data_IF_147735059660
#
_entry.id   IF_147735059660
#
_cell.length_a   1.000
_cell.length_b   1.000
_cell.length_c   1.000
_cell.angle_alpha   90.00
_cell.angle_beta   90.00
_cell.angle_gamma   90.00
#
_symmetry.space_group_name_H-M   'P 1'
#
loop_
_entity.id
_entity.type
_entity.pdbx_description
1 polymer ?
#
# COMPACT_ATOMS: atom_id res chain seq x y z
N UNK A 1 0.41 6.76 4.62
CA UNK A 1 -0.72 5.48 3.67
C UNK A 1 -0.14 5.53 2.34
N UNK A 2 0.29 6.41 1.80
CA UNK A 2 0.74 5.75 0.26
C UNK A 2 2.78 5.24 0.33
N UNK A 3 3.56 5.57 1.38
CA UNK A 3 4.81 5.20 1.64
C UNK A 3 4.42 3.63 2.08
N UNK A 4 3.35 3.02 2.80
CA UNK A 4 3.22 2.33 3.33
C UNK A 4 2.94 1.01 2.33
N UNK A 5 1.85 1.59 0.82
CA UNK A 5 1.47 0.93 -0.03
C UNK A 5 2.72 0.64 -1.06
N UNK A 6 3.85 1.30 -1.29
CA UNK A 6 4.59 1.61 -2.33
C UNK A 6 5.96 0.33 -1.53
N UNK A 7 6.16 0.34 -0.45
CA UNK A 7 6.85 -0.93 0.21
C UNK A 7 6.08 -2.17 0.79
N UNK A 8 6.46 -2.73 -0.06
CA UNK A 8 5.86 -4.52 0.01
C UNK A 8 6.58 -5.31 1.24
N UNK A 9 7.55 -4.95 1.91
CA UNK A 9 7.48 -5.40 3.36
C UNK A 9 6.71 -4.16 4.42
N UNK A 10 6.84 -3.10 4.38
CA UNK A 10 5.83 -2.52 5.08
C UNK A 10 3.96 -2.93 5.17
N UNK A 11 4.02 -3.06 3.88
CA UNK A 11 2.95 -3.75 2.92
C UNK A 11 2.13 -5.01 4.32
N UNK A 12 3.20 -5.55 3.95
CA UNK A 12 3.11 -7.57 4.31
C UNK A 12 2.91 -7.17 6.04
N UNK A 13 3.80 -6.57 6.62
CA UNK A 13 4.09 -6.18 8.11
C UNK A 13 2.67 -5.50 8.38
N UNK A 14 2.25 -4.95 8.09
CA UNK A 14 1.27 -3.85 8.43
C UNK A 14 -0.02 -5.02 8.18
N UNK A 15 -0.57 -5.45 7.20
CA UNK A 15 -1.38 -6.56 7.52
C UNK A 15 -1.52 -7.71 8.08
N UNK A 16 -0.38 -8.30 8.20
CA UNK A 16 -0.08 -9.53 9.55
C UNK A 16 -0.89 -9.31 10.56
N UNK A 17 -0.01 -7.68 11.03
CA UNK A 17 -0.38 -7.10 12.65
C UNK A 17 -1.61 -6.83 12.57
N UNK A 18 -2.24 -6.90 11.77
CA UNK A 18 -3.47 -6.52 11.89
C UNK A 18 -4.72 -7.96 11.69
N UNK A 19 -3.96 -8.85 11.34
CA UNK A 19 -4.52 -10.45 11.17
C UNK A 19 -4.88 -10.54 10.07
N UNK A 20 -5.09 -10.08 9.06
CA UNK A 20 -5.35 -10.18 7.84
C UNK A 20 -4.83 -11.13 6.96
N UNK A 21 -5.05 -12.06 6.56
CA UNK A 21 -4.75 -13.63 5.55
C UNK A 21 -3.51 -12.58 4.52
N UNK A 22 -2.61 -13.20 4.70
CA UNK A 22 -1.35 -13.05 3.91
C UNK A 22 -1.19 -14.31 3.37
N UNK A 23 0.05 -14.46 2.11
CA UNK A 23 0.85 -15.82 2.09
C UNK A 23 1.99 -15.02 3.27
N UNK A 24 2.39 -16.06 3.87
CA UNK A 24 3.76 -16.08 4.47
C UNK A 24 4.85 -15.55 4.15
N UNK A 25 5.05 -14.39 4.96
CA UNK A 25 6.35 -13.69 4.05
C UNK A 25 7.72 -13.53 5.31
N UNK A 26 8.71 -13.36 4.66
CA UNK A 26 9.95 -12.91 5.17
C UNK A 26 10.68 -11.88 4.92
N UNK A 27 11.28 -11.49 5.70
CA UNK A 27 12.71 -11.09 5.20
C UNK A 27 14.16 -11.79 4.97
N UNK A 28 14.92 -11.43 4.07
CA UNK A 28 16.09 -12.23 3.63
C UNK A 28 17.37 -10.73 3.92
N UNK A 29 17.72 -10.69 4.67
CA UNK A 29 18.63 -9.71 4.72
C UNK A 29 20.28 -9.96 4.81
N UNK A 30 20.66 -10.74 4.99
CA UNK A 30 21.53 -11.96 4.29
C UNK A 30 22.17 -13.06 4.31
N UNK A 31 23.30 -13.61 4.17
CA UNK A 31 22.62 -14.99 3.53
C UNK A 31 22.69 -15.98 4.99
N UNK A 32 23.54 -15.62 5.82
CA UNK A 32 23.10 -16.08 7.17
C UNK A 32 21.51 -16.70 7.67
N UNK A 33 20.87 -15.69 6.97
CA UNK A 33 19.18 -15.66 7.30
C UNK A 33 18.53 -16.13 6.33
N UNK A 34 19.00 -16.83 5.32
CA UNK A 34 18.49 -17.63 4.09
C UNK A 34 17.46 -18.86 5.02
N UNK A 35 17.88 -19.65 5.27
CA UNK A 35 17.20 -21.28 5.58
C UNK A 35 16.24 -20.70 7.06
N UNK A 36 16.55 -19.59 8.00
CA UNK A 36 15.60 -19.35 8.94
C UNK A 36 14.32 -18.60 7.99
N UNK A 37 14.50 -17.75 7.02
CA UNK A 37 13.73 -17.16 6.55
C UNK A 37 12.47 -18.05 5.53
N UNK A 38 13.44 -19.00 4.61
CA UNK A 38 12.41 -20.19 4.18
C UNK A 38 12.08 -20.73 5.26
N UNK A 39 12.12 -21.33 6.37
CA UNK A 39 11.42 -21.73 7.13
C UNK A 39 10.12 -21.20 7.91
N UNK A 40 10.48 -19.61 7.63
CA UNK A 40 9.48 -18.66 8.42
C UNK A 40 8.18 -19.14 7.57
N UNK A 41 8.81 -19.04 5.94
CA UNK A 41 7.63 -19.00 4.96
C UNK A 41 6.84 -20.48 5.00
N UNK A 42 7.12 -21.49 5.64
CA UNK A 42 6.64 -22.96 5.80
C UNK A 42 7.74 -24.01 5.29
N UNK A 43 8.82 -23.39 4.88
CA UNK A 43 9.98 -24.66 4.58
C UNK A 43 9.91 -25.63 3.59
N UNK A 44 9.22 -25.21 2.39
CA UNK A 44 8.93 -25.65 1.32
C UNK A 44 9.00 -24.89 0.05
N UNK A 45 9.60 -25.76 -0.92
CA UNK A 45 9.18 -25.33 -2.39
C UNK A 45 7.80 -25.64 -3.52
N UNK A 46 8.20 -24.53 -4.73
CA UNK A 46 8.68 -22.96 -4.56
C UNK A 46 8.29 -22.34 -3.65
N UNK A 47 9.15 -21.32 -3.68
CA UNK A 47 8.95 -19.80 -2.85
C UNK A 47 9.34 -18.62 -3.99
N UNK A 48 8.74 -17.51 -3.74
CA UNK A 48 8.40 -16.49 -4.26
C UNK A 48 10.03 -15.82 -3.40
N UNK A 49 10.34 -15.18 -4.54
CA UNK A 49 11.78 -14.06 -3.97
C UNK A 49 11.00 -12.91 -4.62
N UNK A 50 10.71 -11.74 -3.70
CA UNK A 50 10.42 -10.16 -4.40
C UNK A 50 11.69 -8.99 -3.61
N UNK A 51 11.93 -8.35 -4.63
CA UNK A 51 12.84 -6.89 -4.38
C UNK A 51 12.02 -6.08 -3.62
N UNK A 52 12.21 -5.03 -2.74
CA UNK A 52 11.25 -3.95 -2.31
C UNK A 52 11.20 -3.26 -2.90
N UNK A 53 11.80 -2.97 -4.27
CA UNK A 53 12.06 -1.80 -5.42
C UNK A 53 11.36 -2.87 -6.48
N UNK A 54 10.46 -2.17 -7.35
CA UNK A 54 10.16 -2.96 -8.45
C UNK A 54 8.32 -2.49 -8.60
N UNK A 55 8.18 -2.36 -9.62
CA UNK A 55 6.64 -2.63 -10.31
C UNK A 55 6.31 -3.67 -11.58
N UNK A 56 4.70 -3.61 -11.44
CA UNK A 56 4.67 -4.31 -12.93
C UNK A 56 5.29 -5.99 -12.91
N UNK A 57 5.12 -6.58 -11.18
CA UNK A 57 6.27 -7.87 -11.23
C UNK A 57 7.57 -7.88 -11.64
N UNK A 58 8.49 -6.98 -11.88
CA UNK A 58 9.68 -6.91 -12.22
C UNK A 58 10.07 -7.40 -10.65
N UNK A 59 11.33 -8.00 -10.68
CA UNK A 59 12.11 -8.25 -9.38
C UNK A 59 11.33 -9.55 -8.45
N UNK A 60 9.91 -10.35 -9.05
CA UNK A 60 9.27 -11.12 -8.41
C UNK A 60 9.64 -12.56 -9.31
N UNK A 61 10.48 -13.76 -8.33
CA UNK A 61 10.70 -14.44 -8.63
C UNK A 61 10.49 -15.80 -8.41
N UNK A 62 10.39 -16.82 -8.81
CA UNK A 62 9.35 -18.22 -8.24
C UNK A 62 11.27 -19.44 -8.45
N UNK A 63 11.27 -19.50 -7.07
CA UNK A 63 12.46 -20.04 -6.81
C UNK A 63 12.31 -21.90 -6.33
N UNK A 64 12.85 -22.63 -6.67
CA UNK A 64 12.31 -24.28 -6.55
C UNK A 64 13.27 -25.01 -5.99
N UNK A 65 14.32 -24.41 -5.43
CA UNK A 65 15.21 -25.13 -4.79
C UNK A 65 16.18 -24.07 -3.63
N UNK A 66 16.65 -24.71 -2.55
CA UNK A 66 17.96 -23.63 -1.98
C UNK A 66 18.81 -23.20 -2.55
N UNK A 67 19.76 -23.83 -3.31
CA UNK A 67 21.03 -23.97 -4.18
C UNK A 67 20.64 -22.27 -5.06
N UNK A 68 19.49 -22.37 -5.79
CA UNK A 68 18.38 -21.44 -6.46
C UNK A 68 18.05 -20.44 -5.31
N UNK A 69 17.54 -20.66 -4.54
CA UNK A 69 17.53 -19.77 -3.53
C UNK A 69 18.65 -18.72 -2.98
N UNK A 70 19.90 -19.41 -2.43
CA UNK A 70 21.02 -18.64 -2.29
C UNK A 70 21.59 -18.01 -3.32
N UNK A 71 21.91 -18.42 -4.74
CA UNK A 71 22.64 -17.79 -5.76
C UNK A 71 21.86 -17.04 -6.58
N UNK A 72 20.65 -16.57 -6.28
CA UNK A 72 19.31 -15.58 -6.46
C UNK A 72 19.92 -14.54 -5.28
N UNK A 73 19.72 -14.64 -4.16
CA UNK A 73 20.32 -13.89 -3.58
C UNK A 73 21.15 -13.35 -3.33
N UNK A 74 22.42 -13.68 -3.15
CA UNK A 74 23.80 -13.22 -3.59
C UNK A 74 24.01 -13.00 -5.04
N UNK A 75 23.20 -12.78 -5.61
CA UNK A 75 23.41 -12.25 -7.10
C UNK A 75 22.63 -10.56 -6.78
N UNK A 76 21.44 -11.16 -6.48
CA UNK A 76 20.67 -9.74 -6.35
C UNK A 76 21.23 -8.22 -5.32
N UNK A 77 22.35 -9.11 -3.94
CA UNK A 77 22.88 -8.21 -3.35
C UNK A 77 23.70 -7.46 -3.50
N UNK A 78 24.49 -7.64 -4.85
CA UNK A 78 25.33 -7.08 -5.51
C UNK A 78 25.19 -5.71 -6.10
N UNK A 79 23.80 -5.61 -6.10
CA UNK A 79 23.32 -4.18 -6.55
C UNK A 79 22.30 -3.87 -5.57
N UNK A 80 22.69 -3.94 -4.10
CA UNK A 80 22.28 -3.43 -2.84
C UNK A 80 20.90 -3.64 -2.77
N UNK A 81 20.15 -4.95 -3.27
CA UNK A 81 19.13 -5.18 -2.95
C UNK A 81 17.93 -5.76 -1.93
N UNK A 82 17.18 -4.89 -1.27
CA UNK A 82 16.63 -5.51 0.00
C UNK A 82 15.58 -6.87 -0.42
N UNK A 83 15.84 -7.89 0.03
CA UNK A 83 15.13 -8.65 -0.29
C UNK A 83 13.49 -9.40 0.85
N UNK A 84 12.76 -9.94 -0.08
CA UNK A 84 11.55 -10.53 0.58
C UNK A 84 11.47 -11.92 0.18
N UNK A 85 11.31 -13.07 1.13
CA UNK A 85 10.77 -14.45 0.64
C UNK A 85 9.32 -14.58 1.30
N UNK A 86 8.44 -15.41 0.24
CA UNK A 86 6.97 -15.38 0.54
C UNK A 86 6.47 -16.94 0.13
N UNK A 87 5.54 -17.20 0.80
CA UNK A 87 4.82 -18.50 0.34
C UNK A 87 4.46 -18.65 -0.89
N UNK A 88 4.59 -19.89 -1.94
CA UNK A 88 4.32 -19.72 -3.08
C UNK A 88 2.82 -20.40 -2.78
N UNK A 89 1.72 -19.79 -3.64
CA UNK A 89 0.80 -20.59 -4.13
C UNK A 89 -0.02 -20.44 -5.22
N UNK A 90 0.10 -21.45 -5.83
CA UNK A 90 -0.78 -21.63 -7.30
C UNK A 90 -1.91 -21.22 -7.35
N UNK A 91 -1.55 -20.12 -8.42
CA UNK A 91 -3.20 -19.00 -8.61
C UNK A 91 -3.29 -19.45 -10.22
N UNK A 92 -4.53 -19.33 -10.90
CA UNK A 92 -5.00 -19.45 -11.83
C UNK A 92 -5.12 -18.19 -12.23
N UNK A 93 -5.88 -17.41 -11.37
CA UNK A 93 -6.11 -15.87 -11.27
C UNK A 93 -5.84 -14.74 -9.92
N UNK A 94 -5.50 -13.65 -10.20
CA UNK A 94 -5.87 -13.16 -9.12
C UNK A 94 -7.04 -11.79 -9.01
N UNK A 95 -7.45 -11.18 -8.23
CA UNK A 95 -8.13 -10.22 -8.24
C UNK A 95 -8.22 -8.63 -8.02
N UNK A 96 -8.02 -7.97 -8.72
CA UNK A 96 -7.94 -6.30 -7.85
C UNK A 96 -9.08 -5.93 -8.46
N UNK A 97 -9.06 -5.35 -6.39
CA UNK A 97 -10.71 -4.83 -6.24
C UNK A 97 -10.10 -3.14 -6.22
N UNK A 98 -10.91 -1.98 -6.75
CA UNK A 98 -10.75 -0.77 -6.46
C UNK A 98 -11.59 -0.28 -5.27
N UNK A 99 -10.71 0.44 -4.16
CA UNK A 99 -12.08 1.14 -3.45
C UNK A 99 -11.27 2.35 -3.32
N UNK A 100 -12.25 3.23 -2.85
CA UNK A 100 -12.37 4.94 -2.63
C UNK A 100 -13.27 5.33 -1.50
N UNK A 101 -12.78 5.56 -0.25
CA UNK A 101 -13.10 6.11 0.99
C UNK A 101 -13.26 5.37 1.84
N UNK A 102 -13.15 3.86 1.45
CA UNK A 102 -13.22 2.83 2.09
C UNK A 102 -14.47 1.39 1.41
N UNK A 103 -15.24 2.00 0.40
CA UNK A 103 -16.15 1.92 -0.25
C UNK A 103 -15.35 1.19 -1.63
N UNK A 104 -16.13 -0.10 -1.95
CA UNK A 104 -15.61 -0.96 -3.15
C UNK A 104 -16.39 -0.29 -4.34
N UNK A 105 -15.65 -0.04 -5.71
CA UNK A 105 -15.88 0.58 -6.46
C UNK A 105 -16.11 0.02 -7.97
N UNK A 106 -15.09 -0.96 -7.98
CA UNK A 106 -14.84 -2.03 -9.24
C UNK A 106 -14.06 -3.06 -9.01
N UNK A 107 -14.29 -4.29 -9.48
CA UNK A 107 -13.87 -5.60 -9.21
C UNK A 107 -13.57 -6.20 -10.38
N UNK A 108 -12.12 -6.62 -10.72
CA UNK A 108 -11.83 -7.64 -11.91
C UNK A 108 -10.81 -8.81 -11.41
N UNK A 109 -11.44 -9.60 -12.34
CA UNK A 109 -10.56 -11.06 -12.23
C UNK A 109 -9.20 -10.40 -13.57
N UNK A 110 -8.03 -11.06 -13.13
CA UNK A 110 -7.09 -11.04 -13.86
C UNK A 110 -6.70 -12.59 -14.39
N UNK A 111 -6.78 -13.13 -15.61
CA UNK A 111 -6.72 -14.21 -15.88
C UNK A 111 -5.61 -14.67 -16.58
N UNK A 112 -5.08 -15.62 -16.39
CA UNK A 112 -3.60 -15.91 -17.15
C UNK A 112 -4.10 -16.33 -18.24
N UNK A 113 -2.94 -16.07 -19.63
CA UNK A 113 -3.65 -16.47 -20.66
C UNK A 113 -3.24 -17.96 -20.25
N UNK A 114 -3.49 -18.94 -21.39
CA UNK A 114 -3.23 -20.75 -21.20
C UNK A 114 -1.99 -20.92 -21.68
N UNK A 115 -1.20 -19.94 -22.47
CA UNK A 115 -0.11 -20.49 -22.98
C UNK A 115 1.27 -20.13 -22.23
N UNK A 116 0.55 -19.20 -21.28
CA UNK A 116 1.34 -18.21 -20.13
C UNK A 116 2.52 -18.95 -19.55
N UNK A 117 3.34 -19.20 -19.56
CA UNK A 117 4.23 -19.98 -18.55
C UNK A 117 4.58 -18.81 -17.32
N UNK A 118 4.69 -18.04 -17.61
CA UNK A 118 4.90 -17.29 -16.53
C UNK A 118 3.86 -17.21 -15.45
N UNK A 119 4.21 -17.36 -14.10
CA UNK A 119 3.46 -17.51 -12.72
C UNK A 119 2.75 -16.50 -12.17
N UNK A 120 3.15 -15.10 -13.40
CA UNK A 120 2.08 -14.22 -13.14
C UNK A 120 1.33 -13.63 -13.50
N UNK A 121 -0.18 -13.33 -13.28
CA UNK A 121 -1.11 -12.93 -13.86
C UNK A 121 -1.04 -11.20 -13.83
N UNK A 122 -0.18 -10.76 -14.28
CA UNK A 122 0.06 -9.34 -14.50
C UNK A 122 -0.16 -8.85 -16.00
N UNK A 123 -1.14 -8.47 -16.51
CA UNK A 123 -1.89 -7.73 -17.65
C UNK A 123 -1.05 -6.75 -19.28
N UNK A 124 -0.11 -7.00 -17.88
CA UNK A 124 1.81 -6.37 -18.97
C UNK A 124 2.47 -7.30 -19.93
N UNK A 125 1.91 -8.84 -19.13
CA UNK A 125 2.11 -10.00 -19.41
C UNK A 125 1.61 -10.99 -20.10
N UNK A 126 0.49 -10.20 -21.22
CA UNK A 126 -0.70 -10.96 -21.81
C UNK A 126 -1.64 -11.40 -20.83
N UNK A 127 -2.06 -10.77 -19.39
CA UNK A 127 -3.50 -11.80 -18.99
C UNK A 127 -4.40 -10.61 -19.15
N UNK A 128 -5.57 -11.37 -19.70
CA UNK A 128 -6.92 -11.23 -19.82
C UNK A 128 -7.56 -10.30 -18.24
N UNK A 129 -8.45 -9.54 -18.89
CA UNK A 129 -9.32 -9.10 -17.66
C UNK A 129 -10.61 -9.10 -17.55
N UNK A 130 -11.36 -9.62 -16.59
CA UNK A 130 -12.98 -9.95 -16.97
C UNK A 130 -13.87 -9.02 -15.34
N UNK A 131 -14.69 -8.76 -15.38
CA UNK A 131 -15.21 -8.38 -14.10
C UNK A 131 -15.68 -9.51 -13.46
N UNK A 132 -15.04 -9.36 -12.03
CA UNK A 132 -15.57 -10.15 -10.73
C UNK A 132 -16.36 -10.13 -9.84
N UNK A 133 -17.61 -10.32 -9.04
CA UNK A 133 -17.89 -10.70 -8.51
C UNK A 133 -17.80 -11.16 -6.76
N UNK A 134 -17.31 -10.49 -5.88
CA UNK A 134 -16.96 -10.59 -4.86
C UNK A 134 -17.73 -11.21 -3.98
N UNK A 135 -17.45 -12.25 -3.30
CA UNK A 135 -18.21 -13.23 -2.09
C UNK A 135 -18.66 -11.93 -0.83
N UNK A 136 -18.84 -12.08 0.19
CA UNK A 136 -18.89 -10.93 1.61
C UNK A 136 -17.70 -11.31 1.97
N UNK A 137 -17.04 -12.99 2.11
CA UNK A 137 -15.73 -13.48 2.57
C UNK A 137 -14.79 -12.26 2.09
N UNK A 138 -14.65 -11.79 0.63
CA UNK A 138 -13.17 -11.26 0.18
C UNK A 138 -13.48 -9.71 0.64
N UNK A 139 -15.24 -9.15 0.27
CA UNK A 139 -15.46 -7.94 1.00
C UNK A 139 -14.57 -7.56 2.19
N UNK A 140 -15.09 -8.55 3.09
CA UNK A 140 -14.60 -8.54 4.38
C UNK A 140 -12.99 -8.33 4.14
N UNK A 141 -12.10 -9.25 4.49
CA UNK A 141 -10.70 -8.93 4.33
C UNK A 141 -10.58 -7.94 3.55
N UNK A 142 -10.88 -7.31 2.26
CA UNK A 142 -10.45 -6.58 1.38
C UNK A 142 -10.92 -5.07 1.85
N UNK A 143 -11.86 -5.15 2.60
CA UNK A 143 -11.98 -3.62 3.28
C UNK A 143 -11.06 -3.69 4.82
N UNK A 144 -10.60 -4.64 5.26
CA UNK A 144 -9.55 -4.75 6.05
C UNK A 144 -8.57 -4.15 6.10
N UNK A 145 -7.94 -4.58 4.81
CA UNK A 145 -6.65 -4.48 4.02
C UNK A 145 -6.85 -3.25 3.88
N UNK A 146 -7.52 -2.28 3.21
CA UNK A 146 -7.69 -0.77 2.64
C UNK A 146 -7.88 -0.17 4.22
N UNK A 147 -8.75 -0.59 5.09
CA UNK A 147 -8.65 0.30 6.50
C UNK A 147 -7.04 0.32 7.36
N UNK A 148 -6.21 -1.11 7.27
CA UNK A 148 -5.19 -0.75 7.75
C UNK A 148 -4.01 -0.50 7.07
N UNK A 149 -3.90 -0.25 6.38
CA UNK A 149 -3.21 0.61 5.27
C UNK A 149 -3.03 2.48 5.74
N UNK A 150 -4.69 2.58 5.93
CA UNK A 150 -5.44 3.69 5.58
C UNK A 150 -5.26 4.45 4.23
N UNK A 151 -5.69 3.68 3.28
CA UNK A 151 -5.37 4.53 2.07
C UNK A 151 -6.78 4.96 1.55
N UNK A 152 -7.16 6.20 1.34
CA UNK A 152 -8.52 6.67 0.67
C UNK A 152 -8.72 6.10 -0.68
N UNK A 153 -8.16 6.14 -1.31
CA UNK A 153 -7.36 5.25 -3.23
C UNK A 153 -7.18 4.14 -2.75
N UNK A 154 -7.21 3.51 -3.33
CA UNK A 154 -6.21 1.66 -3.31
C UNK A 154 -6.94 1.26 -4.12
N UNK A 155 -6.23 0.09 -5.02
CA UNK A 155 -6.49 -1.18 -5.55
C UNK A 155 -5.60 -2.23 -4.74
N UNK A 156 -6.66 -3.27 -4.20
CA UNK A 156 -6.32 -4.45 -3.23
C UNK A 156 -6.31 -5.63 -4.23
N UNK A 157 -4.91 -6.16 -4.40
CA UNK A 157 -4.72 -7.32 -4.86
C UNK A 157 -4.61 -8.56 -4.18
N UNK A 158 -6.18 -9.40 -4.48
CA UNK A 158 -5.81 -10.59 -3.51
C UNK A 158 -6.47 -11.82 -4.62
N UNK A 159 -5.89 -13.28 -3.95
CA UNK A 159 -6.47 -14.15 -4.64
C UNK A 159 -7.31 -15.01 -3.74
N UNK A 160 -8.10 -16.49 -4.51
CA UNK A 160 -8.81 -16.63 -3.25
C UNK A 160 -7.99 -18.70 -3.29
N UNK A 161 -7.77 -19.11 -2.05
CA UNK A 161 -7.65 -20.69 -1.97
C UNK A 161 -8.56 -21.37 -2.61
N UNK A 162 -7.91 -22.98 -2.62
CA UNK A 162 -8.86 -23.94 -3.57
C UNK A 162 -10.29 -23.95 -2.23
N UNK A 163 -9.80 -23.82 -1.17
CA UNK A 163 -11.05 -23.76 0.21
C UNK A 163 -11.82 -22.69 0.18
N UNK A 164 -11.58 -21.02 -0.87
CA UNK A 164 -12.88 -20.37 -0.93
C UNK A 164 -11.92 -19.52 0.59
N UNK A 165 -10.37 -19.45 0.60
CA UNK A 165 -10.21 -18.44 1.64
C UNK A 165 -9.34 -17.30 0.87
N UNK A 166 -10.15 -15.87 0.90
CA UNK A 166 -9.59 -14.80 0.79
C UNK A 166 -8.08 -14.39 0.73
N UNK A 167 -6.89 -14.17 0.23
CA UNK A 167 -5.16 -13.91 0.81
C UNK A 167 -5.01 -13.04 -0.06
N UNK A 168 -4.78 -11.71 0.58
CA UNK A 168 -4.41 -10.29 0.08
C UNK A 168 -2.97 -10.60 -0.45
N UNK A 169 -2.43 -10.05 -1.50
CA UNK A 169 -1.36 -10.36 -1.88
C UNK A 169 -0.56 -8.51 -2.13
N UNK A 170 -1.09 -7.85 -2.36
CA UNK A 170 -0.72 -6.20 -1.60
C UNK A 170 -2.08 -5.58 -1.53
N UNK A 171 -1.77 -3.96 -1.25
CA UNK A 171 -2.55 -2.79 -1.35
C UNK A 171 -1.93 -1.85 -2.20
N UNK A 172 -2.34 -1.55 -2.98
CA UNK A 172 -1.53 -0.81 -3.93
C UNK A 172 -2.29 0.72 -4.01
N UNK A 173 -0.84 1.99 -3.31
CA UNK A 173 -1.90 3.01 -3.31
C UNK A 173 -1.75 4.65 -4.36
N UNK A 174 -1.28 3.86 -5.93
CA UNK A 174 -1.79 4.22 -7.02
C UNK A 174 -2.08 3.07 -8.18
N UNK A 175 -3.16 2.39 -8.07
CA UNK A 175 -3.59 1.49 -8.84
C UNK A 175 -4.24 2.15 -10.24
N UNK A 176 -3.81 1.50 -11.37
CA UNK A 176 -3.95 1.68 -12.48
C UNK A 176 -5.57 1.11 -12.64
N UNK A 177 -5.84 1.90 -13.55
CA UNK A 177 -7.79 1.65 -13.58
C UNK A 177 -7.84 1.27 -14.92
N UNK A 178 -7.34 1.13 -15.95
CA UNK A 178 -7.46 0.37 -16.77
C UNK A 178 -7.72 -1.02 -17.08
N UNK A 179 -8.74 -1.39 -17.47
CA UNK A 179 -9.60 -2.97 -16.87
C UNK A 179 -11.02 -3.19 -17.26
N UNK A 180 -11.36 -4.15 -17.29
CA UNK A 180 -12.90 -4.53 -16.88
C UNK A 180 -13.45 -4.65 -16.11
N UNK A 181 -14.08 -4.28 -15.60
CA UNK A 181 -14.38 -3.84 -14.02
C UNK A 181 -16.09 -3.81 -13.83
N UNK A 182 -16.47 -5.19 -13.15
CA UNK A 182 -18.12 -5.27 -12.20
C UNK A 182 -18.09 -3.55 -11.50
N UNK A 183 -18.68 -3.16 -11.83
CA UNK A 183 -19.22 -1.65 -10.80
C UNK A 183 -20.15 -2.04 -9.24
N UNK A 184 -19.63 -1.39 -8.77
CA UNK A 184 -20.58 -1.30 -7.22
C UNK A 184 -20.89 0.36 -7.44
N UNK A 185 -21.88 0.33 -6.33
CA UNK A 185 -22.45 1.25 -5.94
C UNK A 185 -21.27 1.69 -4.58
N UNK A 186 -20.56 3.01 -4.45
CA UNK A 186 -19.54 3.30 -3.16
C UNK A 186 -20.45 3.70 -2.25
N UNK A 187 -21.49 3.75 -2.13
CA UNK A 187 -22.10 4.04 -1.41
C UNK A 187 -23.28 2.40 -0.58
N UNK A 188 -24.11 1.63 -1.15
CA UNK A 188 -24.92 0.68 -0.57
C UNK A 188 -23.71 -0.81 -0.44
N UNK A 189 -22.64 -0.35 -1.90
CA UNK A 189 -22.18 -1.61 -2.68
C UNK A 189 -22.56 -2.50 -3.30
N UNK A 190 -23.57 -2.30 -3.87
CA UNK A 190 -24.32 -3.36 -4.93
C UNK A 190 -23.62 -2.95 -5.86
N UNK A 191 -23.83 -4.14 -7.02
CA UNK A 191 -23.47 -4.64 -8.27
C UNK A 191 -24.30 -3.57 -9.15
N UNK A 192 -23.68 -3.35 -9.75
CA UNK A 192 -23.94 -1.84 -11.05
C UNK A 192 -23.90 -2.96 -12.25
N UNK A 193 -23.05 -3.87 -12.50
CA UNK A 193 -22.81 -4.38 -13.70
C UNK A 193 -21.49 -3.61 -14.39
N UNK A 194 -21.29 -4.43 -15.54
CA UNK A 194 -20.26 -4.10 -16.20
C UNK A 194 -19.67 -2.85 -16.17
N UNK A 195 -18.45 -2.16 -15.63
CA UNK A 195 -18.33 -0.69 -15.72
C UNK A 195 -17.11 -0.20 -16.58
N UNK A 196 -17.22 1.10 -17.41
CA UNK A 196 -16.11 1.65 -18.37
C UNK A 196 -15.33 2.36 -17.10
N UNK A 197 -14.16 2.30 -17.48
CA UNK A 197 -13.17 2.57 -17.42
C UNK A 197 -13.07 4.34 -16.85
N UNK A 198 -13.80 5.00 -17.69
CA UNK A 198 -14.83 6.06 -17.30
C UNK A 198 -15.17 6.26 -16.78
N UNK A 199 -16.51 5.73 -16.27
CA UNK A 199 -16.83 5.42 -14.61
C UNK A 199 -16.54 5.18 -13.52
N UNK A 200 -15.38 4.35 -13.79
CA UNK A 200 -14.50 4.51 -12.44
C UNK A 200 -13.41 5.80 -12.40
N UNK A 201 -13.00 6.39 -12.95
CA UNK A 201 -12.68 7.63 -13.21
C UNK A 201 -13.69 9.05 -12.45
N UNK A 202 -14.52 8.77 -13.07
CA UNK A 202 -15.82 9.62 -12.69
C UNK A 202 -16.42 9.72 -11.14
N UNK A 203 -16.31 8.11 -10.60
CA UNK A 203 -16.81 7.88 -9.92
C UNK A 203 -15.41 8.48 -8.57
N UNK A 204 -14.15 8.31 -8.85
CA UNK A 204 -13.09 8.77 -7.75
C UNK A 204 -13.12 10.08 -7.58
N UNK A 205 -13.10 10.89 -8.60
CA UNK A 205 -13.41 12.34 -8.51
C UNK A 205 -14.22 13.12 -8.07
N UNK A 206 -15.70 12.46 -8.41
CA UNK A 206 -16.95 12.91 -7.11
C UNK A 206 -16.69 12.50 -6.01
N UNK A 207 -15.95 11.54 -5.64
CA UNK A 207 -15.70 11.22 -4.28
C UNK A 207 -15.05 12.43 -3.57
N UNK A 208 -13.93 12.70 -4.77
CA UNK A 208 -12.59 13.58 -3.84
C UNK A 208 -13.38 15.18 -4.25
N UNK A 209 -14.14 15.28 -4.82
CA UNK A 209 -14.88 16.86 -4.83
C UNK A 209 -15.92 16.80 -3.55
N UNK A 210 -16.83 16.00 -3.13
CA UNK A 210 -17.56 16.28 -2.31
C UNK A 210 -16.17 16.57 -1.18
N UNK A 211 -15.65 15.20 -0.52
CA UNK A 211 -14.47 15.89 0.37
C UNK A 211 -14.05 17.28 0.58
N UNK A 212 -13.52 17.70 -0.66
CA UNK A 212 -13.00 19.04 -1.21
C UNK A 212 -14.38 20.18 -0.09
N UNK A 213 -15.57 19.66 -1.09
CA UNK A 213 -16.61 20.63 -0.35
C UNK A 213 -16.71 20.65 0.57
N UNK A 214 -16.69 19.59 1.78
CA UNK A 214 -16.86 19.56 3.04
C UNK A 214 -15.82 19.90 3.98
N UNK A 215 -14.50 20.02 3.48
CA UNK A 215 -13.54 20.71 3.95
C UNK A 215 -13.31 22.06 3.82
N UNK A 216 -13.23 23.13 4.71
CA UNK A 216 -12.79 24.32 4.72
C UNK A 216 -11.80 24.19 4.44
N UNK A 217 -11.42 24.40 2.94
CA UNK A 217 -9.70 24.72 2.15
C UNK A 217 -9.49 25.78 2.72
N UNK A 218 -8.46 25.70 3.68
CA UNK A 218 -7.12 26.37 3.31
C UNK A 218 -6.22 25.76 2.57
N UNK A 219 -6.76 25.66 0.85
CA UNK A 219 -5.63 25.17 0.47
C UNK A 219 -4.57 26.39 -0.14
N UNK A 220 -4.01 26.60 0.87
CA UNK A 220 -2.63 27.41 0.49
C UNK A 220 -1.72 26.03 -0.12
N UNK A 221 -1.54 26.26 -1.46
CA UNK A 221 -0.52 25.65 -1.65
C UNK A 221 1.05 25.92 -0.63
N UNK A 222 0.87 25.41 -0.21
CA UNK A 222 2.60 25.23 1.10
C UNK A 222 3.73 24.66 -0.10
N UNK A 223 4.78 25.34 -0.26
CA UNK A 223 6.21 24.73 -0.60
C UNK A 223 6.90 23.86 0.48
N UNK A 224 7.81 23.34 -0.38
CA UNK A 224 8.14 22.61 0.96
C UNK A 224 9.16 23.47 1.71
N UNK A 225 9.48 24.50 1.88
CA UNK A 225 9.75 25.61 2.67
C UNK A 225 9.06 26.86 2.63
N UNK A 226 8.60 27.62 3.65
CA UNK A 226 7.34 28.21 4.03
C UNK A 226 7.92 29.24 5.20
N UNK A 227 7.63 30.34 4.56
CA UNK A 227 7.47 31.41 5.84
C UNK A 227 6.53 31.44 6.23
N UNK A 228 5.92 31.14 7.73
CA UNK A 228 4.85 30.98 8.46
C UNK A 228 4.64 32.15 9.27
N UNK A 229 3.55 32.79 10.32
CA UNK A 229 3.94 33.41 11.04
C UNK A 229 2.63 33.03 12.16
N UNK A 230 3.36 32.49 13.52
CA UNK A 230 2.53 32.31 14.96
C UNK A 230 1.72 34.07 15.03
N UNK A 231 0.75 33.71 15.79
CA UNK A 231 -0.36 34.28 16.36
C UNK A 231 1.05 34.73 17.75
N UNK A 232 0.91 36.08 17.70
CA UNK A 232 1.84 36.84 18.58
C UNK A 232 3.31 36.97 17.86
N UNK A 233 3.45 36.56 16.66
CA UNK A 233 5.05 36.26 16.49
C UNK A 233 4.95 37.06 15.44
N UNK A 234 3.82 38.17 14.37
CA UNK A 234 3.53 38.52 13.38
C UNK A 234 4.80 39.55 12.52
N UNK A 235 5.66 40.34 13.83
CA UNK A 235 6.80 40.97 12.96
C UNK A 235 7.82 40.10 13.25
N UNK A 236 7.88 38.53 13.49
CA UNK A 236 9.20 37.87 12.77
C UNK A 236 8.68 36.95 12.47
N UNK A 237 8.28 36.38 10.83
CA UNK A 237 8.18 35.36 10.66
C UNK A 237 9.19 33.80 10.72
N UNK A 238 9.18 33.07 10.61
CA UNK A 238 9.72 31.95 10.93
C UNK A 238 9.21 30.83 9.51
N UNK A 239 10.76 30.40 9.12
CA UNK A 239 10.62 29.50 8.38
C UNK A 239 10.66 28.38 8.86
N UNK A 240 9.46 27.29 7.78
CA UNK A 240 9.20 26.10 8.07
C UNK A 240 9.65 25.17 7.41
N UNK A 241 9.88 24.06 7.19
CA UNK A 241 9.71 22.41 6.34
C UNK A 241 8.73 22.43 6.76
N UNK A 242 7.75 21.74 5.60
CA UNK A 242 6.87 21.08 5.68
C UNK A 242 7.29 19.40 5.03
N UNK A 243 6.95 18.58 6.27
CA UNK A 243 7.30 17.44 6.40
C UNK A 243 5.91 16.76 5.74
N UNK A 244 5.59 15.77 4.71
CA UNK A 244 4.50 14.90 4.82
C UNK A 244 4.68 13.39 4.92
N UNK A 245 5.84 12.98 5.52
CA UNK A 245 6.06 11.97 5.69
C UNK A 245 5.93 12.28 7.82
N UNK A 246 5.93 13.18 8.00
CA UNK A 246 5.86 13.17 9.53
C UNK A 246 4.26 12.96 10.10
N UNK A 247 4.05 11.50 10.60
CA UNK A 247 2.95 10.69 11.26
C UNK A 247 2.45 11.07 12.36
N UNK A 248 3.15 12.39 13.14
CA UNK A 248 2.95 13.12 14.76
C UNK A 248 1.86 14.16 14.28
N UNK A 249 0.85 13.75 15.48
CA UNK A 249 -0.19 14.82 15.25
C UNK A 249 -0.17 16.29 15.75
N UNK A 250 1.12 16.23 16.02
CA UNK A 250 1.51 17.85 15.88
C UNK A 250 2.56 18.09 15.81
N UNK A 251 2.74 19.43 15.09
CA UNK A 251 3.74 19.98 14.20
C UNK A 251 5.14 20.37 15.07
N UNK A 252 6.30 19.75 14.60
CA UNK A 252 7.36 20.26 15.57
C UNK A 252 7.91 21.81 15.16
N UNK A 253 8.51 22.24 15.91
CA UNK A 253 8.94 23.40 15.99
C UNK A 253 10.25 23.51 16.61
N UNK A 254 11.54 24.09 16.04
CA UNK A 254 12.95 24.29 16.66
C UNK A 254 12.66 25.33 17.17
N UNK A 255 13.05 25.35 18.82
CA UNK A 255 12.97 26.43 19.93
C UNK A 255 14.11 26.50 20.28
N UNK A 256 14.89 27.45 20.49
CA UNK A 256 16.08 27.93 20.90
C UNK A 256 16.18 27.53 22.69
N UNK A 257 14.95 28.02 23.10
CA UNK A 257 14.72 27.42 24.43
C UNK A 257 13.59 26.98 25.27
N UNK A 258 13.51 25.70 25.70
CA UNK A 258 12.51 25.08 26.71
C UNK A 258 12.42 24.66 28.01
N UNK A 259 11.62 25.38 28.79
CA UNK A 259 11.29 25.05 30.13
C UNK A 259 10.13 24.39 30.45
N UNK A 260 9.99 23.26 31.36
CA UNK A 260 8.61 22.99 31.66
C UNK A 260 8.43 23.49 33.43
N UNK A 261 7.41 23.64 33.41
CA UNK A 261 7.24 24.11 34.91
C UNK A 261 5.40 23.39 34.98
N UNK A 262 5.13 22.28 35.29
CA UNK A 262 4.36 21.18 36.04
C UNK A 262 3.77 20.63 35.15
N UNK A 263 2.78 21.22 34.85
CA UNK A 263 1.78 20.86 32.81
C UNK A 263 1.98 21.93 32.09
N UNK A 264 2.81 22.83 32.26
CA UNK A 264 3.03 23.76 31.39
C UNK A 264 4.39 23.86 30.76
N UNK A 265 4.17 23.92 29.55
CA UNK A 265 5.64 24.35 28.78
C UNK A 265 5.75 25.44 28.44
N UNK A 266 7.28 26.16 28.56
CA UNK A 266 7.34 27.53 28.19
C UNK A 266 8.81 27.26 27.23
N UNK A 267 8.54 28.20 26.27
CA UNK A 267 9.84 28.09 25.14
C UNK A 267 10.03 29.50 24.44
N UNK A 268 11.37 29.60 24.30
CA UNK A 268 11.60 30.84 23.29
C UNK A 268 12.47 30.82 21.72
N UNK A 269 11.68 31.41 21.42
CA UNK A 269 12.15 31.50 19.86
C UNK A 269 12.46 32.73 19.05
N UNK A 270 13.69 32.99 18.61
CA UNK A 270 14.06 34.35 18.22
C UNK A 270 13.45 35.25 19.27
N UNK A 271 14.33 35.53 20.79
CA UNK A 271 13.64 35.92 21.96
C UNK A 271 12.37 36.40 22.45
N UNK A 272 11.32 35.59 21.59
CA UNK A 272 10.20 35.36 22.26
C UNK A 272 9.57 34.31 23.02
N UNK A 273 8.73 34.91 24.21
CA UNK A 273 8.71 33.87 25.33
C UNK A 273 6.88 33.22 25.09
N UNK A 274 6.76 32.33 24.91
CA UNK A 274 5.64 31.77 24.52
C UNK A 274 4.99 30.45 26.23
N UNK A 275 4.44 30.38 26.05
CA UNK A 275 3.82 29.23 27.04
C UNK A 275 2.79 28.44 26.70
#
# INVERSE_FOLDING_TARGET
SMLVCDNKMSNALLLGRNNIPIPRTSSIPNEQSIEDAHKRVGGKFPVIIKTLKGTQGVGVMKIDSMSSLTGVCQSLWKYDADLLIQEFFEMKSDIRTLLVGGKIIAAAERIQAPDNKDFRNNVHQGATTEPYDLSKKEITVIKAAARATGAVYCGVDHFVDKKGNPYIIEVNGSPGIRSHFEGYDPWTEEKQGKVSDKKVVETIIQFFSKDVNRRPIFRQEAGYIETIVFKGMEKNPVRAKFDSGNSAKASMLHVDKMETKGKMVFWEKNGYKFE
#
